data_IF_826585341870
#
_entry.id   IF_826585341870
#
_cell.length_a   1.000
_cell.length_b   1.000
_cell.length_c   1.000
_cell.angle_alpha   90.00
_cell.angle_beta   90.00
_cell.angle_gamma   90.00
#
_symmetry.space_group_name_H-M   'P 1'
#
loop_
_entity.id
_entity.type
_entity.pdbx_description
1 polymer ?
#
# COMPACT_ATOMS: atom_id res chain seq x y z
N UNK A 1 16.63 18.45 2.89
CA UNK A 1 15.98 17.35 1.78
C UNK A 1 15.26 16.31 2.54
N UNK A 2 14.33 15.91 1.69
CA UNK A 2 13.54 15.02 2.86
C UNK A 2 13.40 13.08 2.09
N UNK A 3 13.61 12.33 2.47
CA UNK A 3 13.51 11.30 2.23
C UNK A 3 12.04 10.14 2.63
N UNK A 4 12.72 9.33 1.66
CA UNK A 4 10.96 8.38 1.87
C UNK A 4 11.44 7.26 1.68
N UNK A 5 10.72 6.46 2.09
CA UNK A 5 10.52 4.87 2.10
C UNK A 5 9.67 4.59 1.43
N UNK A 6 9.82 3.72 0.08
CA UNK A 6 8.75 3.30 -0.65
C UNK A 6 8.80 1.76 -0.83
N UNK A 7 7.54 0.77 -0.85
CA UNK A 7 7.62 -0.36 -1.07
C UNK A 7 6.20 -0.89 -2.13
N UNK A 8 6.31 -1.19 -3.14
CA UNK A 8 5.26 -1.89 -3.91
C UNK A 8 4.62 -2.77 -3.23
N UNK A 9 5.09 -3.33 -1.83
CA UNK A 9 4.72 -4.53 -1.33
C UNK A 9 4.35 -5.55 -2.48
N UNK A 10 5.45 -6.18 -3.23
CA UNK A 10 5.27 -6.99 -4.18
C UNK A 10 5.56 -8.70 -4.06
N UNK A 11 4.47 -9.31 -4.18
CA UNK A 11 4.14 -10.67 -3.48
C UNK A 11 5.52 -11.44 -4.26
N UNK A 12 6.20 -12.39 -3.64
CA UNK A 12 7.61 -13.15 -3.54
C UNK A 12 7.04 -14.25 -4.48
N UNK A 13 6.14 -15.14 -4.07
CA UNK A 13 6.05 -16.29 -4.97
C UNK A 13 5.18 -16.46 -6.45
N UNK A 14 5.43 -15.68 -6.97
CA UNK A 14 4.61 -15.47 -8.31
C UNK A 14 5.23 -17.19 -8.99
N UNK A 15 3.88 -17.02 -10.25
CA UNK A 15 4.62 -18.48 -11.15
C UNK A 15 5.45 -17.62 -12.60
N UNK A 16 6.48 -18.91 -12.83
CA UNK A 16 6.81 -18.12 -14.01
C UNK A 16 6.68 -17.32 -15.08
N UNK A 17 7.10 -16.50 -15.62
CA UNK A 17 6.40 -15.27 -16.64
C UNK A 17 5.46 -16.30 -17.69
N UNK A 18 6.20 -17.43 -18.32
CA UNK A 18 5.96 -17.88 -19.06
C UNK A 18 4.41 -18.66 -19.47
N UNK A 19 3.73 -18.83 -17.66
CA UNK A 19 2.51 -19.41 -17.52
C UNK A 19 1.56 -18.65 -17.67
N UNK A 20 1.80 -16.79 -17.95
CA UNK A 20 0.58 -16.22 -18.15
C UNK A 20 0.75 -14.75 -19.22
N UNK A 21 0.17 -14.06 -19.82
CA UNK A 21 0.54 -13.39 -21.00
C UNK A 21 0.94 -12.13 -20.34
N UNK A 22 0.63 -11.84 -18.81
CA UNK A 22 0.56 -10.15 -18.28
C UNK A 22 1.00 -10.23 -16.62
N UNK A 23 1.66 -10.23 -15.83
CA UNK A 23 1.89 -9.97 -14.84
C UNK A 23 1.13 -9.11 -13.96
N UNK A 24 -0.02 -7.82 -14.84
CA UNK A 24 0.29 -6.76 -14.11
C UNK A 24 -1.41 -6.99 -14.39
N UNK A 25 -2.29 -7.70 -15.75
CA UNK A 25 -3.35 -7.72 -16.34
C UNK A 25 -4.27 -9.27 -16.04
N UNK A 26 -2.84 -9.92 -16.29
CA UNK A 26 -3.96 -11.96 -16.46
C UNK A 26 -3.12 -12.66 -15.67
N UNK A 27 -2.27 -12.18 -14.82
CA UNK A 27 -1.36 -13.15 -13.64
C UNK A 27 -2.70 -13.56 -12.86
N UNK A 28 -3.53 -15.11 -12.63
CA UNK A 28 -4.56 -15.41 -12.38
C UNK A 28 -4.31 -14.98 -10.77
N UNK A 29 -5.19 -14.55 -10.02
CA UNK A 29 -5.61 -14.49 -8.35
C UNK A 29 -5.33 -15.64 -7.86
N UNK A 30 -5.44 -17.32 -8.49
CA UNK A 30 -5.37 -18.98 -7.65
C UNK A 30 -3.50 -18.79 -6.83
N UNK A 31 -3.00 -17.88 -7.64
CA UNK A 31 -1.27 -18.33 -7.09
C UNK A 31 -1.53 -17.00 -5.81
N UNK A 32 -2.41 -16.34 -5.43
CA UNK A 32 -2.11 -15.63 -4.26
C UNK A 32 -2.23 -16.08 -2.87
N UNK A 33 -1.44 -16.74 -1.70
CA UNK A 33 -1.03 -17.34 -0.78
C UNK A 33 -1.91 -16.43 0.58
N UNK A 34 -3.31 -16.33 0.88
CA UNK A 34 -3.31 -15.28 1.83
C UNK A 34 -2.42 -15.70 3.49
N UNK A 35 -2.04 -16.66 4.10
CA UNK A 35 -0.57 -16.63 4.45
C UNK A 35 0.35 -15.97 4.21
N UNK A 36 0.62 -16.02 3.38
CA UNK A 36 2.24 -15.42 2.40
C UNK A 36 1.83 -13.94 2.75
N UNK A 37 0.10 -13.36 1.87
CA UNK A 37 0.01 -12.01 1.82
C UNK A 37 -0.29 -11.65 3.48
N UNK A 38 -0.89 -12.11 4.19
CA UNK A 38 -0.36 -11.84 5.79
C UNK A 38 1.06 -11.56 6.07
N UNK A 39 1.84 -12.35 6.07
CA UNK A 39 3.40 -12.01 6.55
C UNK A 39 3.98 -11.12 6.09
N UNK A 40 3.62 -11.01 4.22
CA UNK A 40 4.01 -9.87 3.90
C UNK A 40 3.61 -8.32 4.28
N UNK A 41 2.40 -8.03 4.52
CA UNK A 41 2.11 -6.98 4.78
C UNK A 41 2.36 -6.82 6.73
N UNK A 42 2.23 -8.01 7.23
CA UNK A 42 3.11 -7.45 8.79
C UNK A 42 4.35 -6.66 8.53
N UNK A 43 5.23 -7.60 7.86
CA UNK A 43 6.75 -7.62 7.42
C UNK A 43 6.85 -5.76 7.24
N UNK A 44 5.82 -5.54 5.96
CA UNK A 44 5.88 -4.07 5.46
C UNK A 44 5.34 -3.05 6.25
N UNK A 45 4.58 -3.37 7.05
CA UNK A 45 4.07 -2.44 8.45
C UNK A 45 5.17 -2.15 9.32
N UNK A 46 6.03 -3.24 9.87
CA UNK A 46 7.25 -3.26 10.96
C UNK A 46 8.24 -2.13 10.54
N UNK A 47 8.41 -2.64 9.07
CA UNK A 47 9.63 -1.75 7.91
C UNK A 47 9.08 -0.15 7.70
N UNK A 48 7.72 0.12 8.10
CA UNK A 48 7.29 1.69 8.03
C UNK A 48 7.41 1.83 9.33
N UNK A 49 6.95 1.25 10.30
CA UNK A 49 7.40 1.83 11.79
C UNK A 49 9.01 1.94 12.16
N UNK A 50 9.29 1.64 11.58
CA UNK A 50 11.08 1.40 11.87
C UNK A 50 11.65 2.38 10.42
N UNK A 51 10.85 3.17 9.66
CA UNK A 51 11.14 4.34 9.11
C UNK A 51 10.54 5.37 9.88
N UNK A 52 9.98 5.43 10.71
CA UNK A 52 9.18 6.22 11.04
C UNK A 52 10.35 6.62 12.41
N UNK A 53 10.58 5.97 12.92
CA UNK A 53 11.50 5.98 14.79
C UNK A 53 12.92 6.31 13.72
N UNK A 54 13.37 6.05 12.63
CA UNK A 54 14.29 6.30 12.02
C UNK A 54 14.19 8.17 11.34
N UNK A 55 13.13 8.54 11.52
CA UNK A 55 12.65 9.92 10.93
C UNK A 55 12.48 10.22 9.50
N UNK A 56 12.18 8.95 8.93
CA UNK A 56 12.35 8.57 7.16
C UNK A 56 11.01 8.74 6.88
N UNK A 57 9.96 9.85 5.89
CA UNK A 57 8.95 9.85 5.44
C UNK A 57 8.42 8.63 4.95
N UNK A 58 7.19 8.43 4.92
CA UNK A 58 6.39 6.61 4.36
C UNK A 58 5.71 7.26 3.30
N UNK A 59 6.13 6.46 1.82
CA UNK A 59 4.77 6.22 0.92
C UNK A 59 5.08 5.11 0.56
N UNK A 60 2.66 4.80 0.36
CA UNK A 60 2.40 3.55 0.16
C UNK A 60 2.27 4.08 -1.17
N UNK A 61 1.80 3.37 -2.17
CA UNK A 61 0.94 2.63 -3.21
C UNK A 61 -0.18 1.92 -3.71
N UNK A 62 -0.35 2.17 -4.90
CA UNK A 62 -2.03 1.14 -5.25
C UNK A 62 -1.78 0.83 -5.98
N UNK A 63 -1.92 -0.61 -6.16
CA UNK A 63 -2.16 -1.59 -7.20
C UNK A 63 -3.31 -2.68 -7.68
N UNK A 64 -3.76 -2.76 -8.32
CA UNK A 64 -5.10 -3.58 -8.71
C UNK A 64 -5.36 -5.01 -9.95
N UNK A 65 -5.84 -5.75 -9.76
CA UNK A 65 -6.37 -6.49 -10.29
C UNK A 65 -5.63 -8.03 -10.23
N UNK A 66 -4.79 -7.96 -10.23
CA UNK A 66 -3.30 -8.96 -10.03
C UNK A 66 -2.66 -9.28 -8.66
N UNK A 67 -2.14 -10.54 -8.08
CA UNK A 67 -1.25 -10.70 -6.33
C UNK A 67 0.02 -9.60 -6.94
N UNK A 68 0.72 -9.37 -8.14
CA UNK A 68 1.80 -8.45 -7.98
C UNK A 68 2.11 -7.99 -6.94
N UNK A 69 1.68 -7.20 -7.02
CA UNK A 69 2.35 -6.29 -5.49
C UNK A 69 -0.08 -6.09 -4.86
N UNK A 70 0.45 -6.45 -3.58
CA UNK A 70 -0.67 -6.33 -2.65
C UNK A 70 -1.47 -5.80 -2.08
N UNK A 71 -1.32 -4.21 -2.47
CA UNK A 71 -1.86 -2.85 -1.97
C UNK A 71 -2.69 -2.47 -2.50
N UNK A 72 -4.38 -3.04 -2.64
CA UNK A 72 -5.04 -2.73 -3.54
C UNK A 72 -6.02 -1.37 -2.71
N UNK A 73 -5.78 -1.22 -1.92
CA UNK A 73 -6.53 -0.21 -0.69
C UNK A 73 -5.70 0.90 -0.10
N UNK A 74 -5.03 1.75 -1.07
CA UNK A 74 -3.89 2.59 0.22
C UNK A 74 -4.68 3.27 0.82
N UNK A 75 -5.81 4.16 1.07
CA UNK A 75 -6.39 4.38 2.09
C UNK A 75 -5.96 3.50 3.70
N UNK A 76 -6.69 2.21 3.43
CA UNK A 76 -6.86 1.53 4.49
C UNK A 76 -5.43 1.42 5.44
N UNK A 77 -4.80 1.09 4.26
CA UNK A 77 -2.86 1.31 4.74
C UNK A 77 -2.45 2.34 5.55
N UNK A 78 -2.46 3.51 4.99
CA UNK A 78 -2.70 4.90 5.14
C UNK A 78 -3.02 4.97 6.67
N UNK A 79 -4.25 4.32 7.00
CA UNK A 79 -5.16 4.38 7.89
C UNK A 79 -4.39 3.80 9.17
N UNK A 80 -3.67 2.53 8.77
CA UNK A 80 -3.35 1.91 10.05
C UNK A 80 -2.03 2.26 10.13
N UNK A 81 -1.29 3.06 9.32
CA UNK A 81 -0.35 3.89 9.53
C UNK A 81 -0.30 4.83 10.35
N UNK A 82 -1.16 5.80 10.37
CA UNK A 82 -1.75 6.83 10.81
C UNK A 82 -1.69 6.56 12.43
N UNK A 83 -2.18 5.34 12.92
CA UNK A 83 -2.08 4.95 14.01
C UNK A 83 -0.99 4.52 14.57
N UNK A 84 -0.16 3.48 13.92
CA UNK A 84 1.10 3.04 14.25
C UNK A 84 2.24 3.79 14.41
N UNK A 85 2.62 4.94 13.74
CA UNK A 85 3.36 6.04 13.42
C UNK A 85 3.33 7.10 14.12
N UNK A 86 4.27 8.06 14.09
CA UNK A 86 3.93 9.46 15.04
C UNK A 86 4.64 10.38 14.25
N UNK A 87 5.40 10.47 13.57
CA UNK A 87 6.48 11.41 12.89
C UNK A 87 6.43 11.40 11.12
N UNK A 88 6.65 10.39 10.99
CA UNK A 88 6.84 10.55 9.33
C UNK A 88 5.49 11.21 8.39
N UNK A 89 5.41 11.49 7.20
CA UNK A 89 4.75 11.89 6.70
C UNK A 89 3.93 10.89 5.76
N UNK A 90 2.46 10.68 5.84
CA UNK A 90 2.29 9.54 4.88
C UNK A 90 1.72 10.15 3.47
N UNK A 91 2.40 9.25 2.35
CA UNK A 91 2.35 10.07 1.32
C UNK A 91 1.51 8.56 0.56
N UNK A 92 0.51 9.05 -0.42
CA UNK A 92 0.11 8.07 -0.97
C UNK A 92 0.60 8.03 -2.68
N UNK A 93 1.34 6.97 -3.27
CA UNK A 93 1.59 7.54 -4.26
C UNK A 93 0.39 6.75 -5.34
N UNK A 94 -0.64 7.12 -5.70
CA UNK A 94 -1.50 6.80 -6.58
C UNK A 94 -2.66 6.69 -5.90
N UNK A 95 -3.48 7.26 -6.05
CA UNK A 95 -4.83 6.85 -5.53
C UNK A 95 -6.03 7.16 -6.77
N UNK A 96 -5.83 6.33 -7.58
CA UNK A 96 -6.50 6.69 -8.94
C UNK A 96 -8.08 7.00 -8.99
N UNK A 97 -8.59 8.06 -8.73
CA UNK A 97 -9.90 8.40 -8.63
C UNK A 97 -10.50 7.74 -10.12
N UNK A 98 -10.16 7.49 -10.77
CA UNK A 98 -11.11 6.62 -12.31
C UNK A 98 -11.69 5.49 -11.59
N UNK A 99 -10.79 4.91 -10.73
CA UNK A 99 -11.26 3.35 -10.34
C UNK A 99 -12.31 3.31 -8.51
N UNK A 100 -12.80 5.03 -9.03
CA UNK A 100 -13.74 4.94 -7.90
C UNK A 100 -14.53 5.29 -8.36
N UNK A 101 -15.95 4.92 -8.41
CA UNK A 101 -17.10 5.26 -8.87
C UNK A 101 -17.88 6.60 -7.98
N UNK A 102 -17.20 6.89 -7.15
CA UNK A 102 -17.48 8.40 -5.95
C UNK A 102 -16.67 9.14 -5.40
N UNK A 103 -15.94 10.00 -6.37
CA UNK A 103 -14.75 10.84 -6.02
C UNK A 103 -14.90 11.51 -4.33
N UNK A 104 -16.17 11.55 -3.77
CA UNK A 104 -16.16 12.50 -2.62
C UNK A 104 -15.72 11.39 -1.86
N UNK A 105 -16.12 10.18 -1.72
CA UNK A 105 -15.78 8.72 -1.20
C UNK A 105 -13.78 9.23 -0.55
N UNK A 106 -13.76 9.34 -2.25
CA UNK A 106 -11.75 9.07 -1.78
C UNK A 106 -11.60 10.51 -0.67
N UNK A 107 -12.17 11.94 -1.11
CA UNK A 107 -12.03 13.04 -0.49
C UNK A 107 -12.55 12.24 1.09
N UNK A 108 -13.23 12.09 1.73
CA UNK A 108 -13.87 11.43 2.72
C UNK A 108 -12.88 10.33 3.46
N UNK A 109 -12.05 9.59 2.99
CA UNK A 109 -10.96 8.58 3.16
C UNK A 109 -10.05 9.18 3.39
N UNK A 110 -9.21 10.60 2.56
CA UNK A 110 -8.61 11.54 2.88
C UNK A 110 -8.36 12.20 3.77
N UNK A 111 -9.53 12.92 4.19
CA UNK A 111 -9.78 13.74 5.27
C UNK A 111 -9.57 12.71 6.89
N UNK A 112 -10.17 11.63 6.78
CA UNK A 112 -10.13 10.77 8.26
C UNK A 112 -9.24 10.39 8.50
N UNK A 113 -8.32 10.22 7.37
CA UNK A 113 -6.56 9.47 7.59
C UNK A 113 -5.96 10.80 8.00
N UNK A 114 -6.24 12.29 7.26
CA UNK A 114 -5.41 13.83 8.03
C UNK A 114 -5.82 13.75 9.39
N UNK A 115 -6.97 13.96 9.99
CA UNK A 115 -7.18 13.70 11.32
C UNK A 115 -6.86 12.46 11.99
N UNK A 116 -6.72 11.46 11.45
CA UNK A 116 -6.47 10.46 12.54
C UNK A 116 -4.46 10.82 12.51
N UNK A 117 -4.05 11.25 11.85
CA UNK A 117 -2.61 11.28 11.87
C UNK A 117 -1.92 12.63 12.26
N UNK A 118 -2.70 13.83 12.44
CA UNK A 118 -2.72 15.41 12.96
C UNK A 118 -2.37 15.81 11.69
N UNK A 119 -3.33 15.41 10.65
CA UNK A 119 -2.04 16.06 9.75
C UNK A 119 -0.54 16.11 8.78
N UNK A 120 -0.42 14.83 9.12
CA UNK A 120 0.85 14.55 8.88
C UNK A 120 0.15 13.36 6.62
#
# INVERSE_FOLDING_TARGET
>A
MRIWHFSETAYPDLPPEDDYESIRVSLPNKYYDPEIGYKLYQNRIDEWCLADELGIDIMVNEHHQTPTCVDPAAPIMTGVLARLTKNSRLLILGNPIANRRQPVRVAEEMAMVDVLSKGR
#
